data_IF_384964407612
#
_entry.id   IF_384964407612
#
_cell.length_a   1.000
_cell.length_b   1.000
_cell.length_c   1.000
_cell.angle_alpha   90.00
_cell.angle_beta   90.00
_cell.angle_gamma   90.00
#
_symmetry.space_group_name_H-M   'P 1'
#
loop_
_entity.id
_entity.type
_entity.pdbx_description
1 polymer ?
#
# COMPACT_ATOMS: atom_id res chain seq x y z
N UNK A 1 -4.53 -19.99 18.02
CA UNK A 1 -4.93 -18.94 18.11
C UNK A 1 -5.95 -18.94 17.40
N UNK A 2 -7.12 -17.90 18.43
CA UNK A 2 -8.45 -17.89 18.57
C UNK A 2 -8.41 -16.62 17.87
N UNK A 3 -8.70 -15.87 16.38
CA UNK A 3 -8.62 -14.92 16.04
C UNK A 3 -9.87 -13.81 16.68
N UNK A 4 -10.24 -13.01 17.27
CA UNK A 4 -11.46 -12.64 17.78
C UNK A 4 -12.63 -11.73 17.30
N UNK A 5 -11.61 -11.38 15.62
CA UNK A 5 -12.65 -10.26 15.32
C UNK A 5 -13.25 -11.24 13.47
N UNK A 6 -13.07 -12.00 13.56
CA UNK A 6 -12.77 -12.40 12.33
C UNK A 6 -12.78 -12.16 11.08
N UNK A 7 -12.18 -10.34 10.96
CA UNK A 7 -11.69 -9.68 9.54
C UNK A 7 -10.52 -10.16 8.69
N UNK A 8 -9.80 -10.81 9.25
CA UNK A 8 -8.51 -11.31 8.84
C UNK A 8 -7.69 -12.37 8.68
N UNK A 9 -7.13 -13.23 8.10
CA UNK A 9 -6.22 -14.39 8.20
C UNK A 9 -4.85 -14.05 8.40
N UNK A 10 -4.65 -13.61 9.57
CA UNK A 10 -3.09 -12.98 9.78
C UNK A 10 -2.08 -14.19 9.87
N UNK A 11 -1.08 -14.62 9.24
CA UNK A 11 0.11 -15.80 8.82
C UNK A 11 1.48 -14.92 9.14
N UNK A 12 2.55 -15.85 9.73
CA UNK A 12 3.87 -15.34 10.28
C UNK A 12 4.88 -15.01 9.12
N UNK A 13 4.49 -15.33 8.13
CA UNK A 13 5.00 -14.81 6.59
C UNK A 13 5.33 -13.04 6.66
N UNK A 14 4.35 -12.52 7.72
CA UNK A 14 4.05 -11.10 7.33
C UNK A 14 2.96 -10.53 7.00
N UNK A 15 2.66 -9.17 6.10
CA UNK A 15 1.73 -8.37 6.18
C UNK A 15 1.08 -8.86 4.80
N UNK A 16 2.06 -8.69 3.45
CA UNK A 16 1.58 -8.98 2.21
C UNK A 16 1.12 -10.42 2.26
N UNK A 17 1.43 -11.54 2.74
CA UNK A 17 1.14 -12.64 3.04
C UNK A 17 0.20 -12.68 4.03
N UNK A 18 -0.59 -12.26 4.49
CA UNK A 18 -1.34 -11.78 5.34
C UNK A 18 -2.68 -11.42 4.00
N UNK A 19 -2.06 -10.23 3.74
CA UNK A 19 -3.03 -9.75 2.78
C UNK A 19 -3.66 -11.33 0.90
N UNK A 20 -2.80 -11.50 1.10
CA UNK A 20 -2.88 -12.82 0.23
C UNK A 20 -3.94 -13.84 0.52
N UNK A 21 -3.21 -14.28 2.00
CA UNK A 21 -4.29 -15.54 2.49
C UNK A 21 -5.69 -14.98 2.61
N UNK A 22 -5.78 -13.60 3.05
CA UNK A 22 -7.30 -12.71 3.37
C UNK A 22 -8.04 -12.61 2.17
N UNK A 23 -7.17 -12.28 1.21
CA UNK A 23 -8.36 -12.18 -0.30
C UNK A 23 -8.87 -13.76 -0.38
N UNK A 24 -7.78 -14.88 -0.11
CA UNK A 24 -8.48 -16.30 -0.40
C UNK A 24 -9.29 -16.32 0.45
N UNK A 25 -9.66 -16.62 1.75
CA UNK A 25 -10.69 -16.05 2.51
C UNK A 25 -12.13 -16.27 2.13
N UNK A 26 -11.73 -14.72 1.35
CA UNK A 26 -12.65 -13.71 0.95
C UNK A 26 -13.48 -14.42 -0.28
N UNK A 27 -12.51 -14.93 -1.04
CA UNK A 27 -12.62 -15.45 -2.36
C UNK A 27 -13.35 -17.12 -1.82
N UNK A 28 -13.35 -17.38 -0.88
CA UNK A 28 -14.03 -18.94 -0.31
C UNK A 28 -15.35 -18.64 0.34
N UNK A 29 -15.56 -17.63 1.26
CA UNK A 29 -16.48 -17.20 1.46
C UNK A 29 -17.46 -17.05 0.33
N UNK A 30 -17.57 -16.03 -0.61
CA UNK A 30 -18.38 -15.22 -1.79
C UNK A 30 -18.29 -16.94 -2.37
N UNK A 31 -17.81 -17.59 -2.82
CA UNK A 31 -18.12 -19.17 -3.33
C UNK A 31 -19.21 -19.59 -2.63
N UNK A 32 -18.96 -19.99 -0.70
CA UNK A 32 -20.11 -20.62 0.28
C UNK A 32 -21.43 -19.22 -0.25
N UNK A 33 -21.90 -18.12 -0.64
CA UNK A 33 -22.26 -17.18 -0.60
C UNK A 33 -22.74 -16.58 1.03
N UNK A 34 -21.42 -16.69 1.41
CA UNK A 34 -22.05 -16.20 3.30
C UNK A 34 -21.44 -14.69 3.05
N UNK A 35 -22.10 -13.93 2.48
CA UNK A 35 -21.76 -12.83 2.30
C UNK A 35 -22.15 -11.73 3.89
N UNK A 36 -22.61 -12.02 4.53
CA UNK A 36 -22.69 -11.35 5.72
C UNK A 36 -20.81 -11.57 6.22
N UNK A 37 -20.02 -12.61 6.52
CA UNK A 37 -18.90 -13.03 6.54
C UNK A 37 -18.13 -12.18 5.83
N UNK A 38 -18.26 -12.50 4.68
CA UNK A 38 -17.39 -11.31 3.66
C UNK A 38 -17.35 -10.17 3.69
N UNK A 39 -18.27 -9.27 4.16
CA UNK A 39 -18.40 -8.05 3.94
C UNK A 39 -17.15 -7.47 5.05
N UNK A 40 -17.36 -7.59 6.43
CA UNK A 40 -15.77 -7.10 7.43
C UNK A 40 -14.92 -7.08 6.80
N UNK A 41 -14.09 -8.77 5.72
CA UNK A 41 -13.05 -8.74 5.69
C UNK A 41 -13.14 -8.25 4.27
N UNK A 42 -14.18 -7.86 3.32
CA UNK A 42 -14.14 -6.38 2.18
C UNK A 42 -13.53 -5.26 2.96
N UNK A 43 -13.84 -4.71 3.67
CA UNK A 43 -13.81 -3.59 4.51
C UNK A 43 -12.65 -3.35 5.09
N UNK A 44 -11.82 -4.74 5.69
CA UNK A 44 -10.82 -4.76 6.33
C UNK A 44 -9.77 -4.85 5.38
N UNK A 45 -10.06 -5.36 3.98
CA UNK A 45 -8.74 -5.56 3.04
C UNK A 45 -8.88 -3.89 2.49
N UNK A 46 -10.17 -3.57 2.03
CA UNK A 46 -10.31 -2.21 1.62
C UNK A 46 -9.33 -0.73 2.49
N UNK A 47 -8.64 -0.76 3.72
CA UNK A 47 -8.56 -0.64 4.86
C UNK A 47 -6.58 -0.37 4.80
N UNK A 48 -6.53 -1.47 3.84
CA UNK A 48 -4.84 -2.11 3.44
C UNK A 48 -4.15 -1.44 2.33
N UNK A 49 -5.18 -0.81 1.74
CA UNK A 49 -4.37 -0.30 0.12
C UNK A 49 -3.34 0.75 0.65
N UNK A 50 -2.15 0.69 0.34
CA UNK A 50 -0.86 1.49 0.36
C UNK A 50 -0.97 2.58 -0.64
N UNK A 51 -0.35 3.68 -0.65
CA UNK A 51 -0.05 5.14 -1.59
C UNK A 51 0.06 4.29 -3.10
N UNK A 52 -0.50 4.49 -4.14
CA UNK A 52 -0.65 4.10 -5.56
C UNK A 52 -1.38 2.74 -5.45
N UNK A 53 -2.22 2.90 -4.58
CA UNK A 53 -2.93 1.59 -4.98
C UNK A 53 -2.76 -0.08 -4.93
N UNK A 54 -1.57 -0.40 -4.45
CA UNK A 54 -0.92 -1.02 -4.30
C UNK A 54 -1.30 -2.13 -2.90
N UNK A 55 -0.90 -3.50 -2.80
CA UNK A 55 -0.80 -4.38 -1.67
C UNK A 55 0.52 -4.55 -1.20
N UNK A 56 1.54 -4.09 -1.67
CA UNK A 56 2.96 -4.23 -1.05
C UNK A 56 3.49 -4.78 -1.66
N UNK A 57 3.05 -6.34 -2.30
CA UNK A 57 3.44 -7.40 -3.29
C UNK A 57 2.35 -7.61 -4.24
N UNK A 58 3.38 -7.92 -5.86
CA UNK A 58 2.24 -7.75 -7.17
C UNK A 58 1.27 -9.10 -6.55
N UNK A 59 1.57 -10.07 -5.88
CA UNK A 59 0.87 -11.34 -5.74
C UNK A 59 -0.91 -11.02 -4.81
N UNK A 60 -0.19 -10.15 -3.63
CA UNK A 60 -1.19 -9.72 -2.36
C UNK A 60 -1.92 -8.51 -3.64
N UNK A 61 -1.28 -7.40 -4.26
CA UNK A 61 -2.16 -6.82 -4.87
C UNK A 61 -3.62 -7.24 -5.87
N UNK A 62 -3.01 -8.79 -6.77
CA UNK A 62 -4.06 -9.18 -7.79
C UNK A 62 -4.43 -10.22 -7.03
N UNK A 63 -4.51 -10.62 -5.54
CA UNK A 63 -5.27 -11.47 -5.09
C UNK A 63 -6.69 -11.00 -4.32
N UNK A 64 -5.81 -9.49 -3.46
CA UNK A 64 -7.23 -8.34 -3.41
C UNK A 64 -8.03 -8.25 -4.55
N UNK A 65 -7.52 -7.76 -5.53
CA UNK A 65 -8.44 -7.25 -6.55
C UNK A 65 -9.48 -8.07 -6.98
N UNK A 66 -8.75 -9.00 -6.98
CA UNK A 66 -9.58 -10.88 -7.71
C UNK A 66 -10.97 -10.91 -6.73
N UNK A 67 -10.70 -10.73 -5.15
CA UNK A 67 -11.47 -11.11 -4.49
C UNK A 67 -12.17 -9.95 -4.13
N UNK A 68 -11.82 -8.43 -3.82
CA UNK A 68 -13.09 -7.55 -3.94
C UNK A 68 -13.78 -7.86 -5.45
N UNK A 69 -13.11 -7.49 -6.28
CA UNK A 69 -14.21 -7.63 -7.52
C UNK A 69 -14.77 -8.66 -7.24
N UNK A 70 -15.07 -9.81 -7.26
CA UNK A 70 -15.74 -11.43 -7.26
C UNK A 70 -16.83 -11.19 -6.23
N UNK A 71 -16.55 -10.30 -5.10
CA UNK A 71 -17.42 -9.96 -4.00
C UNK A 71 -18.93 -9.10 -4.71
N UNK A 72 -17.77 -7.53 -5.15
CA UNK A 72 -18.88 -6.79 -5.89
C UNK A 72 -19.53 -7.16 -6.98
N UNK A 73 -19.02 -8.17 -7.74
CA UNK A 73 -19.70 -8.73 -8.71
C UNK A 73 -20.80 -9.81 -8.49
N UNK A 74 -20.94 -10.29 -7.11
CA UNK A 74 -21.91 -11.00 -6.42
C UNK A 74 -22.92 -10.28 -5.82
N UNK A 75 -22.45 -9.51 -5.19
CA UNK A 75 -23.34 -9.11 -4.01
C UNK A 75 -24.36 -7.81 -4.11
N UNK A 76 -25.28 -7.79 -4.00
CA UNK A 76 -26.75 -6.67 -4.44
C UNK A 76 -26.11 -6.02 -3.58
N UNK A 77 -25.96 -4.84 -4.02
CA UNK A 77 -25.62 -3.77 -3.41
C UNK A 77 -26.64 -2.64 -2.96
N UNK A 78 -27.11 -2.49 -1.07
CA UNK A 78 -28.81 -1.63 -1.19
C UNK A 78 -28.45 0.12 -1.56
N UNK A 79 -29.43 0.74 -1.84
CA UNK A 79 -29.41 2.02 -2.49
C UNK A 79 -28.17 2.70 -1.61
N UNK A 80 -27.59 3.53 -2.40
CA UNK A 80 -26.70 4.59 -1.93
C UNK A 80 -26.68 5.71 -1.87
N UNK A 81 -27.05 6.54 -0.93
CA UNK A 81 -27.31 8.03 -0.93
C UNK A 81 -26.13 8.49 0.02
N UNK A 82 -24.89 9.14 -0.29
CA UNK A 82 -23.98 9.50 0.65
C UNK A 82 -23.64 10.43 0.33
N UNK A 83 -23.75 11.82 1.07
CA UNK A 83 -23.35 12.99 1.35
C UNK A 83 -22.40 13.02 2.25
N UNK A 84 -20.88 13.56 1.73
CA UNK A 84 -19.88 13.75 2.20
C UNK A 84 -19.38 14.96 2.02
N UNK A 85 -18.92 15.74 3.24
CA UNK A 85 -18.31 16.93 3.32
C UNK A 85 -17.14 17.07 4.57
N UNK A 86 -16.05 17.62 3.43
CA UNK A 86 -14.61 17.81 3.84
C UNK A 86 -14.25 19.07 4.18
N UNK A 87 -14.04 19.54 5.31
CA UNK A 87 -13.37 20.75 5.99
C UNK A 87 -11.98 20.91 6.94
N UNK A 88 -11.75 21.65 5.93
CA UNK A 88 -10.04 22.32 6.75
C UNK A 88 -9.98 23.32 7.75
N UNK A 89 -9.78 23.66 8.84
CA UNK A 89 -9.62 24.81 9.42
C UNK A 89 -11.58 25.13 9.68
N UNK A 90 -12.55 24.67 9.35
CA UNK A 90 -13.71 25.15 9.29
C UNK A 90 -14.22 25.68 7.89
N UNK A 91 -12.81 25.71 6.79
CA UNK A 91 -13.35 25.86 5.62
C UNK A 91 -13.53 24.74 4.31
N UNK A 92 -14.59 24.60 4.12
CA UNK A 92 -14.71 23.11 3.05
C UNK A 92 -13.89 23.45 1.93
N UNK A 93 -13.04 22.22 1.54
CA UNK A 93 -11.61 21.66 0.64
C UNK A 93 -12.59 22.22 -0.61
N UNK A 94 -14.15 20.90 -0.82
CA UNK A 94 -14.75 21.42 -1.75
C UNK A 94 -16.31 20.93 -1.90
N UNK A 95 -17.03 21.41 -2.59
CA UNK A 95 -18.22 21.38 -2.72
C UNK A 95 -18.71 19.95 -2.26
N UNK A 96 -19.82 20.40 -1.39
CA UNK A 96 -20.52 18.71 -0.70
C UNK A 96 -20.60 17.77 -1.91
N UNK A 97 -19.83 16.35 -1.77
CA UNK A 97 -19.91 15.68 -2.30
C UNK A 97 -21.33 14.88 -2.12
N UNK A 98 -22.06 13.75 -3.16
CA UNK A 98 -23.39 13.71 -3.47
C UNK A 98 -22.63 11.98 -3.78
N UNK A 99 -22.71 10.91 -3.61
CA UNK A 99 -22.67 9.54 -3.86
C UNK A 99 -24.00 8.95 -3.95
N UNK A 100 -24.05 8.54 -4.97
CA UNK A 100 -25.56 7.61 -5.26
C UNK A 100 -25.57 6.96 -6.36
N UNK A 101 -25.88 5.55 -6.07
CA UNK A 101 -26.11 4.87 -7.29
C UNK A 101 -25.30 4.74 -8.18
N UNK A 102 -25.53 5.72 -9.09
CA UNK A 102 -25.06 6.23 -10.75
C UNK A 102 -23.73 6.44 -10.65
N UNK A 103 -23.27 7.25 -9.31
CA UNK A 103 -21.65 7.48 -9.52
C UNK A 103 -21.05 7.11 -8.40
N UNK A 104 -21.58 6.18 -7.33
CA UNK A 104 -20.97 5.82 -6.29
C UNK A 104 -19.26 4.91 -6.22
N UNK A 105 -19.10 4.64 -7.79
CA UNK A 105 -17.70 4.19 -8.21
C UNK A 105 -16.96 5.43 -8.54
N UNK A 106 -17.04 6.35 -8.57
CA UNK A 106 -16.45 7.75 -8.98
C UNK A 106 -15.23 8.07 -7.72
N UNK A 107 -14.42 8.23 -8.10
CA UNK A 107 -13.34 8.67 -6.93
C UNK A 107 -12.85 10.27 -6.72
N UNK A 108 -13.66 11.07 -6.04
CA UNK A 108 -13.56 12.50 -6.21
C UNK A 108 -12.16 12.99 -5.47
N UNK A 109 -11.42 13.29 -5.60
CA UNK A 109 -9.61 14.28 -5.02
C UNK A 109 -10.08 15.86 -4.81
N UNK A 110 -9.28 16.73 -3.54
CA UNK A 110 -9.22 17.38 -3.64
C UNK A 110 -7.69 17.76 -3.27
N UNK A 111 -6.98 18.91 -3.69
CA UNK A 111 -5.58 19.09 -2.89
C UNK A 111 -5.75 20.36 -1.89
N UNK A 112 -5.05 21.19 -0.97
CA UNK A 112 -5.23 21.98 -0.25
C UNK A 112 -3.64 22.31 0.44
N UNK A 113 -3.24 23.59 0.57
CA UNK A 113 -1.76 23.83 0.53
C UNK A 113 -1.21 24.00 2.08
N UNK A 114 -0.25 23.05 2.62
CA UNK A 114 -0.21 22.65 3.75
C UNK A 114 0.07 21.73 4.63
N UNK A 115 0.71 21.19 5.44
CA UNK A 115 0.22 19.45 5.93
C UNK A 115 0.35 20.15 7.39
N UNK A 116 -0.08 18.94 8.12
CA UNK A 116 -0.30 19.01 9.55
C UNK A 116 -1.38 20.07 10.17
N UNK A 117 -2.58 19.87 9.09
CA UNK A 117 -4.24 20.62 9.43
C UNK A 117 -4.90 19.50 9.72
N UNK A 118 -5.59 20.11 10.62
CA UNK A 118 -6.92 19.11 10.98
C UNK A 118 -7.76 18.97 9.96
N UNK A 119 -8.57 17.89 9.60
CA UNK A 119 -9.54 17.68 8.58
C UNK A 119 -10.48 16.68 9.13
N UNK A 120 -11.66 17.40 8.76
CA UNK A 120 -13.13 17.13 9.79
C UNK A 120 -13.69 16.76 8.22
N UNK A 121 -13.86 15.56 8.63
CA UNK A 121 -15.01 14.74 7.81
C UNK A 121 -16.40 14.10 7.97
N UNK A 122 -17.43 14.85 7.81
CA UNK A 122 -18.61 14.72 8.16
C UNK A 122 -19.28 13.91 6.89
N UNK A 123 -20.19 12.42 7.09
CA UNK A 123 -20.58 11.85 5.99
C UNK A 123 -22.06 11.47 6.87
N UNK A 124 -23.25 11.63 5.77
CA UNK A 124 -24.36 11.16 6.21
C UNK A 124 -24.62 10.28 5.42
N UNK A 125 -26.50 9.91 5.92
CA UNK A 125 -26.99 8.97 4.40
C UNK A 125 -26.34 7.52 4.89
N UNK A 126 -26.78 6.56 3.80
CA UNK A 126 -26.56 5.17 3.10
C UNK A 126 -25.39 5.05 2.20
N UNK A 127 -24.39 4.20 2.78
CA UNK A 127 -23.65 3.58 2.05
C UNK A 127 -22.62 3.91 2.45
N UNK A 128 -21.18 3.24 2.47
CA UNK A 128 -19.83 3.36 2.57
C UNK A 128 -19.12 3.74 1.70
N UNK A 129 -17.96 4.56 2.27
CA UNK A 129 -16.90 5.30 1.23
C UNK A 129 -15.74 5.06 1.91
N UNK A 130 -14.77 4.97 1.20
CA UNK A 130 -12.94 5.12 1.40
C UNK A 130 -12.78 6.33 1.92
N UNK A 131 -12.20 6.91 2.77
CA UNK A 131 -11.71 8.42 2.64
C UNK A 131 -9.96 8.23 2.79
N UNK A 132 -8.93 8.84 1.97
CA UNK A 132 -7.54 8.59 2.17
C UNK A 132 -7.00 10.23 2.21
N UNK A 133 -6.21 10.20 3.05
CA UNK A 133 -5.78 11.44 3.31
C UNK A 133 -4.03 11.38 3.16
N UNK A 134 -3.22 12.00 2.13
CA UNK A 134 -2.01 11.78 1.39
C UNK A 134 -1.20 13.18 2.06
N UNK A 135 -0.37 12.68 2.77
CA UNK A 135 0.71 14.19 2.82
C UNK A 135 1.95 14.03 2.14
N UNK A 136 2.48 14.91 1.26
CA UNK A 136 3.79 14.58 0.40
C UNK A 136 4.75 15.78 0.10
N UNK A 137 5.78 16.14 1.03
CA UNK A 137 6.54 16.37 1.53
C UNK A 137 8.12 16.14 1.79
N UNK A 138 8.60 17.11 1.29
CA UNK A 138 10.27 16.84 1.57
C UNK A 138 10.65 16.33 2.62
N UNK A 139 10.80 15.33 3.70
CA UNK A 139 11.54 15.32 4.80
C UNK A 139 12.93 14.84 5.10
N UNK A 140 13.33 15.67 5.74
CA UNK A 140 14.69 15.18 6.16
C UNK A 140 15.26 14.21 6.40
N UNK A 141 16.25 13.02 5.87
CA UNK A 141 16.71 12.44 6.13
C UNK A 141 16.74 12.02 7.65
N UNK A 142 16.13 11.19 8.37
CA UNK A 142 16.65 10.94 9.74
C UNK A 142 17.52 9.64 9.51
N UNK A 143 18.53 9.54 10.29
CA UNK A 143 19.35 8.14 10.84
C UNK A 143 18.71 7.47 11.39
N UNK A 144 18.04 6.19 10.72
CA UNK A 144 17.71 5.34 11.71
C UNK A 144 18.99 4.15 11.67
N UNK A 145 19.16 3.89 12.68
CA UNK A 145 19.34 2.49 13.14
C UNK A 145 18.89 1.40 12.11
N UNK A 146 19.75 0.85 11.58
CA UNK A 146 19.67 0.02 10.66
C UNK A 146 18.50 -0.84 10.74
N UNK A 147 17.14 -1.00 9.82
CA UNK A 147 16.37 -1.44 10.17
C UNK A 147 16.00 -2.59 9.03
N UNK A 148 17.40 -3.38 8.65
CA UNK A 148 17.70 -4.46 7.96
C UNK A 148 17.62 -5.46 8.78
N UNK A 149 16.71 -6.01 8.77
CA UNK A 149 16.25 -7.38 9.81
C UNK A 149 16.62 -8.63 9.29
N UNK A 150 16.90 -8.54 7.92
CA UNK A 150 16.85 -9.92 7.09
C UNK A 150 17.90 -9.93 6.38
N UNK A 151 18.44 -8.78 6.01
CA UNK A 151 19.64 -9.17 4.91
C UNK A 151 20.74 -8.46 5.59
N UNK A 152 22.01 -8.84 5.32
CA UNK A 152 22.91 -8.09 5.82
C UNK A 152 23.42 -7.62 4.06
N UNK A 153 24.13 -6.34 4.16
CA UNK A 153 23.99 -5.65 2.76
C UNK A 153 25.44 -5.12 3.03
N UNK A 154 26.06 -4.97 2.73
CA UNK A 154 27.44 -4.69 2.11
C UNK A 154 27.77 -4.15 1.09
N UNK A 155 28.41 -2.46 0.86
CA UNK A 155 28.77 -1.60 0.14
C UNK A 155 29.85 -0.78 0.22
N UNK A 156 30.72 -1.29 -1.35
CA UNK A 156 32.16 -0.84 -0.98
C UNK A 156 32.24 0.14 -2.30
N UNK A 157 32.70 1.46 -2.23
CA UNK A 157 33.17 2.06 -4.19
C UNK A 157 34.75 2.31 -4.14
N UNK A 158 34.84 1.25 -5.08
CA UNK A 158 36.40 1.56 -5.16
C UNK A 158 36.69 2.21 -5.96
N UNK A 159 37.78 3.04 -6.37
CA UNK A 159 38.04 4.04 -7.00
C UNK A 159 39.27 2.67 -7.88
N UNK A 160 39.02 2.99 -9.55
CA UNK A 160 39.79 2.14 -10.40
C UNK A 160 41.02 3.11 -11.34
N UNK A 161 40.02 3.84 -11.62
CA UNK A 161 40.76 4.88 -12.06
C UNK A 161 40.64 6.63 -11.72
N UNK A 162 41.56 7.53 -11.84
CA UNK A 162 41.30 8.77 -11.91
C UNK A 162 42.31 9.44 -12.57
N UNK A 163 41.47 9.64 -13.95
CA UNK A 163 41.82 10.96 -14.78
C UNK A 163 41.43 12.43 -14.50
N UNK A 164 41.98 13.16 -14.94
CA UNK A 164 41.62 14.69 -14.42
C UNK A 164 40.02 15.12 -15.01
N UNK A 165 39.88 14.19 -16.17
CA UNK A 165 37.88 14.32 -16.57
C UNK A 165 37.25 13.16 -16.41
N UNK A 166 37.66 12.25 -15.76
CA UNK A 166 36.86 10.72 -15.95
C UNK A 166 37.41 10.23 -14.78
N UNK A 167 36.67 9.72 -13.66
CA UNK A 167 37.05 8.76 -12.48
C UNK A 167 35.86 7.62 -12.87
N UNK A 168 36.66 6.37 -12.33
CA UNK A 168 35.94 4.76 -12.68
C UNK A 168 35.92 4.11 -11.53
N UNK A 169 34.79 4.29 -11.00
CA UNK A 169 34.83 3.43 -9.37
C UNK A 169 33.75 1.84 -10.03
N UNK A 170 34.42 1.26 -9.16
CA UNK A 170 33.84 -0.12 -8.78
C UNK A 170 32.86 -0.44 -7.96
N UNK A 171 31.77 -0.32 -7.90
CA UNK A 171 31.03 -0.90 -7.32
C UNK A 171 30.79 -2.27 -6.55
N UNK A 172 31.18 -2.30 -5.63
CA UNK A 172 31.11 -3.64 -5.30
C UNK A 172 29.87 -3.75 -3.98
N UNK A 173 28.86 -5.13 -4.12
CA UNK A 173 27.87 -5.06 -3.09
C UNK A 173 27.91 -6.37 -3.13
N UNK A 174 27.60 -6.71 -1.56
CA UNK A 174 27.58 -8.17 -0.88
C UNK A 174 26.12 -8.16 -0.44
N UNK A 175 25.49 -9.24 -0.38
CA UNK A 175 24.41 -9.24 0.58
C UNK A 175 24.49 -10.88 0.52
N UNK A 176 23.65 -10.91 2.12
CA UNK A 176 23.65 -12.58 2.52
C UNK A 176 22.09 -12.13 3.44
N UNK A 177 21.43 -13.23 2.85
CA UNK A 177 19.99 -13.20 3.40
C UNK A 177 20.29 -14.19 5.03
N UNK A 178 19.73 -13.83 6.22
CA UNK A 178 19.78 -14.11 7.61
C UNK A 178 19.28 -14.96 7.99
N UNK A 179 18.37 -15.78 7.17
CA UNK A 179 17.76 -17.20 7.47
C UNK A 179 18.27 -18.03 7.44
N UNK A 180 18.50 -19.22 8.68
CA UNK A 180 19.72 -20.28 8.24
C UNK A 180 18.58 -21.33 8.15
N UNK A 181 17.28 -21.76 8.24
CA UNK A 181 16.31 -22.50 8.15
C UNK A 181 16.60 -22.63 6.15
N UNK A 182 16.51 -21.50 5.11
CA UNK A 182 15.86 -21.67 3.70
C UNK A 182 16.50 -20.48 3.38
N UNK A 183 17.15 -20.48 2.24
CA UNK A 183 17.41 -19.48 1.31
C UNK A 183 16.46 -18.39 0.96
N UNK A 184 17.03 -17.28 0.30
CA UNK A 184 15.74 -16.08 -0.01
C UNK A 184 15.60 -16.51 -1.39
N UNK A 185 13.89 -16.35 -1.51
CA UNK A 185 13.31 -16.22 -2.62
C UNK A 185 13.99 -15.18 -4.02
N UNK A 186 12.79 -15.00 -4.92
CA UNK A 186 13.41 -13.61 -6.04
C UNK A 186 13.53 -12.78 -4.93
N UNK A 187 14.61 -12.06 -5.62
CA UNK A 187 15.06 -10.69 -4.19
C UNK A 187 15.32 -9.75 -5.43
N UNK A 188 15.21 -8.04 -4.97
CA UNK A 188 15.28 -7.39 -6.19
C UNK A 188 16.27 -6.13 -5.11
N UNK A 189 17.64 -5.78 -5.76
CA UNK A 189 18.41 -4.94 -5.54
C UNK A 189 18.05 -3.65 -6.63
N UNK A 190 17.41 -2.85 -5.71
CA UNK A 190 17.30 -1.37 -6.41
C UNK A 190 18.56 -0.62 -5.62
N UNK A 191 19.42 0.17 -7.08
CA UNK A 191 20.36 0.71 -7.06
C UNK A 191 19.98 2.07 -7.87
N UNK A 192 19.95 3.39 -6.34
CA UNK A 192 20.75 4.61 -6.89
C UNK A 192 21.98 4.84 -7.09
N UNK A 193 22.36 5.82 -8.37
CA UNK A 193 23.50 6.25 -8.80
C UNK A 193 23.28 7.40 -8.52
N UNK A 194 24.35 8.42 -7.49
CA UNK A 194 24.50 9.40 -7.36
C UNK A 194 24.50 10.28 -8.48
N UNK A 195 24.03 11.57 -8.72
CA UNK A 195 24.26 12.91 -9.84
C UNK A 195 25.62 12.68 -10.09
N UNK A 196 25.49 12.44 -11.96
CA UNK A 196 26.87 13.00 -12.56
C UNK A 196 27.08 11.34 -12.80
N UNK A 197 26.84 10.26 -12.09
CA UNK A 197 27.53 8.90 -12.55
C UNK A 197 26.89 8.13 -13.59
N UNK A 198 27.53 7.61 -14.38
CA UNK A 198 26.90 6.70 -15.41
C UNK A 198 26.84 4.85 -14.89
N UNK A 199 26.34 4.15 -15.27
CA UNK A 199 26.52 2.90 -15.22
C UNK A 199 27.33 2.30 -16.62
N UNK A 200 28.59 1.91 -16.32
CA UNK A 200 29.44 0.98 -17.39
C UNK A 200 28.63 0.12 -17.84
N UNK A 201 28.44 -0.29 -19.15
CA UNK A 201 27.20 -1.53 -20.03
C UNK A 201 28.27 -2.27 -20.36
N UNK A 202 29.79 -1.92 -20.58
CA UNK A 202 30.94 -3.35 -20.87
C UNK A 202 31.22 -3.43 -19.92
#
# INVERSE_FOLDING_TARGET
>A
MYFTDRTHWPVLKGKDATLEATAYALLALVKDQAFDEAKPIVRWLSQQQRYGGNYGSTQATIMVYQAVAEYASTVNEPPFDLKVDISVKGRSLMNKISFNNRNHYTTRTSKFDGINKDVTVTATGTGEAMFNMISLYYAIPTEKESDCEMFDLKLELIEVSSEENKRVYKLKIEVKYKNTERDASMSILDIGLPTGYKFNKN
#
